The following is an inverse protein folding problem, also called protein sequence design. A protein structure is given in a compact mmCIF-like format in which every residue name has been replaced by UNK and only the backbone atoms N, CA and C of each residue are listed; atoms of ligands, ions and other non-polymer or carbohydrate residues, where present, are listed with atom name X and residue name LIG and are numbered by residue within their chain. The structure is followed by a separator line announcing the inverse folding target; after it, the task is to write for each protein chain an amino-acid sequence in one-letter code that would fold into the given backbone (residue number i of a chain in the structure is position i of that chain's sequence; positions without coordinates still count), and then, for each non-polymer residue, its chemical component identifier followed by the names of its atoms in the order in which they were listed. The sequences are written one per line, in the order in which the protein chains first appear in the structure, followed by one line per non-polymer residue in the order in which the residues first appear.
data_IF_511798009107
#
_entry.id   IF_511798009107
#
_cell.length_a   1.000
_cell.length_b   1.000
_cell.length_c   1.000
_cell.angle_alpha   90.00
_cell.angle_beta   90.00
_cell.angle_gamma   90.00
#
_symmetry.space_group_name_H-M   'P 1'
#
loop_
_entity.id
_entity.type
_entity.pdbx_description
1 polymer ?
#
# COMPACT_ATOMS: atom_id res chain seq x y z
N UNK A 1 -23.86 25.87 31.70
CA UNK A 1 -22.64 25.06 31.70
C UNK A 1 -22.75 23.78 30.53
N UNK A 2 -21.61 23.99 29.59
CA UNK A 2 -22.11 22.74 28.40
C UNK A 2 -20.80 21.90 29.21
N UNK A 3 -21.21 20.72 28.83
CA UNK A 3 -20.55 19.27 29.46
C UNK A 3 -19.67 18.77 28.08
N UNK A 4 -18.43 18.56 28.21
CA UNK A 4 -17.63 17.99 26.71
C UNK A 4 -17.66 16.67 27.10
N UNK A 5 -18.16 15.36 26.50
CA UNK A 5 -17.91 14.19 26.84
C UNK A 5 -16.92 13.92 26.54
N UNK A 6 -15.56 14.00 27.28
CA UNK A 6 -14.42 13.22 27.31
C UNK A 6 -14.08 11.66 26.62
N UNK A 7 -15.09 10.93 27.57
CA UNK A 7 -14.69 9.63 27.56
C UNK A 7 -14.98 9.00 25.57
N UNK A 8 -15.80 9.97 24.82
CA UNK A 8 -16.35 9.73 23.74
C UNK A 8 -14.55 10.41 22.81
N UNK A 9 -14.08 11.26 22.88
CA UNK A 9 -12.59 11.63 22.31
C UNK A 9 -11.62 10.95 22.28
N UNK A 10 -11.55 9.67 23.26
CA UNK A 10 -10.45 8.72 23.94
C UNK A 10 -10.38 7.91 22.65
N UNK A 11 -11.63 7.38 22.02
CA UNK A 11 -11.49 6.19 21.14
C UNK A 11 -11.92 6.60 19.51
N UNK A 12 -11.19 7.59 19.64
CA UNK A 12 -11.18 7.93 18.49
C UNK A 12 -9.86 8.26 17.96
N UNK A 13 -8.64 8.07 18.66
CA UNK A 13 -7.42 8.05 18.52
C UNK A 13 -6.60 7.14 17.25
N UNK A 14 -7.18 6.33 16.46
CA UNK A 14 -6.70 5.85 15.01
C UNK A 14 -6.28 7.07 13.78
N UNK A 15 -5.89 7.18 14.51
CA UNK A 15 -4.96 8.51 13.24
C UNK A 15 -4.34 8.09 11.89
N UNK A 16 -3.94 6.99 12.45
CA UNK A 16 -3.30 6.45 10.85
C UNK A 16 -4.25 5.84 9.38
N UNK A 17 -4.32 6.47 7.90
CA UNK A 17 -4.52 6.38 6.88
C UNK A 17 -5.43 5.37 7.03
N UNK A 18 -6.13 4.58 6.24
CA UNK A 18 -6.73 3.33 5.78
C UNK A 18 -6.24 3.33 4.54
N UNK A 19 -4.88 2.57 4.03
CA UNK A 19 -4.69 2.15 2.84
C UNK A 19 -5.39 1.35 1.84
N UNK A 20 -5.32 1.71 1.02
CA UNK A 20 -5.87 0.77 0.10
C UNK A 20 -5.54 1.07 -1.61
N UNK A 21 -5.69 -0.14 -2.64
CA UNK A 21 -4.75 0.07 -4.12
C UNK A 21 -5.63 0.72 -4.54
N UNK A 22 -5.52 2.35 -5.66
CA UNK A 22 -6.51 2.33 -6.15
C UNK A 22 -6.21 1.92 -7.39
N UNK A 23 -5.07 1.63 -8.41
CA UNK A 23 -5.72 0.59 -9.59
C UNK A 23 -3.94 -0.47 -9.04
N UNK A 24 -3.99 -1.55 -9.79
CA UNK A 24 -2.57 -2.21 -10.42
C UNK A 24 -2.93 -3.02 -11.39
N UNK A 25 -2.23 -2.35 -11.94
CA UNK A 25 -1.82 -2.45 -14.13
C UNK A 25 -0.48 -3.53 -14.05
N UNK A 26 -1.09 -4.88 -14.47
CA UNK A 26 0.12 -6.03 -14.81
C UNK A 26 0.26 -6.15 -16.77
N UNK A 27 1.22 -5.77 -16.70
CA UNK A 27 1.82 -5.33 -18.67
C UNK A 27 0.68 -4.06 -19.10
N UNK A 28 0.53 -3.37 -18.38
CA UNK A 28 -0.51 -2.07 -18.74
C UNK A 28 -1.80 -1.99 -18.44
N UNK A 29 -2.40 -3.64 -18.13
CA UNK A 29 -3.92 -3.82 -18.25
C UNK A 29 -4.35 -3.99 -16.86
N UNK A 30 -5.60 -3.43 -16.11
CA UNK A 30 -6.45 -3.60 -14.78
C UNK A 30 -6.08 -4.63 -14.67
N UNK A 31 -5.50 -5.31 -13.48
CA UNK A 31 -5.56 -6.67 -12.52
C UNK A 31 -6.82 -6.25 -11.57
N UNK A 32 -7.75 -7.13 -11.47
CA UNK A 32 -8.72 -6.60 -10.78
C UNK A 32 -8.17 -6.93 -9.28
N UNK A 33 -9.02 -6.11 -8.59
CA UNK A 33 -8.69 -5.80 -7.07
C UNK A 33 -9.41 -6.37 -5.80
N UNK A 34 -10.04 -7.41 -6.34
CA UNK A 34 -10.55 -8.39 -5.67
C UNK A 34 -9.20 -9.63 -5.46
N UNK A 35 -8.51 -9.55 -6.58
CA UNK A 35 -7.78 -10.99 -6.51
C UNK A 35 -6.32 -10.01 -5.74
N UNK A 36 -6.04 -11.19 -4.32
CA UNK A 36 -4.85 -10.27 -3.49
C UNK A 36 -3.57 -11.35 -4.48
N UNK A 37 -4.12 -11.86 -5.15
CA UNK A 37 -2.55 -12.39 -6.27
C UNK A 37 -2.20 -12.36 -7.32
N UNK A 38 -1.50 -12.50 -7.87
CA UNK A 38 -0.94 -12.87 -9.41
C UNK A 38 0.06 -13.70 -9.49
N UNK A 39 -0.61 -14.94 -10.35
CA UNK A 39 0.09 -15.96 -11.03
C UNK A 39 0.98 -15.60 -12.34
N UNK A 40 2.16 -15.52 -12.74
CA UNK A 40 2.47 -14.64 -14.10
C UNK A 40 3.65 -15.58 -14.98
N UNK A 41 3.77 -15.68 -16.46
CA UNK A 41 5.13 -16.39 -16.86
C UNK A 41 5.85 -15.22 -17.29
N UNK A 42 6.98 -15.34 -17.76
CA UNK A 42 7.98 -14.08 -18.45
C UNK A 42 8.50 -12.64 -18.12
N UNK A 43 8.27 -12.02 -18.85
CA UNK A 43 8.66 -10.37 -18.96
C UNK A 43 7.17 -9.96 -18.35
N UNK A 44 7.48 -9.72 -16.85
CA UNK A 44 6.25 -8.94 -16.72
C UNK A 44 6.42 -7.30 -16.19
N UNK A 45 5.39 -6.14 -16.11
CA UNK A 45 5.58 -4.83 -15.70
C UNK A 45 4.23 -4.94 -14.77
N UNK A 46 4.71 -4.49 -13.23
CA UNK A 46 3.72 -4.28 -12.58
C UNK A 46 3.87 -2.59 -12.27
N UNK A 47 2.48 -1.94 -11.87
CA UNK A 47 2.26 -0.97 -12.01
C UNK A 47 1.63 -0.73 -10.54
N UNK A 48 1.47 -0.37 -9.31
CA UNK A 48 1.04 0.24 -7.86
C UNK A 48 0.14 1.33 -8.16
N UNK A 49 -0.78 1.81 -7.84
CA UNK A 49 -1.42 3.15 -7.63
C UNK A 49 -1.84 2.95 -5.96
N UNK A 50 -0.89 3.57 -4.94
CA UNK A 50 -1.30 3.57 -3.84
C UNK A 50 -2.60 4.90 -3.45
N UNK A 51 -3.78 4.38 -2.64
CA UNK A 51 -3.98 5.24 -2.02
C UNK A 51 -4.73 5.32 -0.79
N UNK A 52 -5.09 6.18 -0.03
CA UNK A 52 -5.61 6.36 1.38
C UNK A 52 -6.74 6.62 1.58
N UNK A 53 -7.04 6.39 2.78
CA UNK A 53 -8.87 6.99 3.07
C UNK A 53 -9.09 7.76 4.08
N UNK A 54 -8.87 9.63 4.07
CA UNK A 54 -8.81 10.21 4.56
C UNK A 54 -9.84 11.45 4.58
N UNK A 55 -10.20 12.34 5.65
CA UNK A 55 -11.13 13.43 5.44
C UNK A 55 -10.54 14.81 5.15
N UNK A 56 -9.31 14.52 5.75
CA UNK A 56 -8.10 15.98 5.67
C UNK A 56 -7.43 16.26 4.41
N UNK A 57 -6.53 17.29 4.30
CA UNK A 57 -5.37 17.42 3.17
C UNK A 57 -4.46 17.69 3.56
N UNK A 58 -3.98 16.95 4.73
CA UNK A 58 -2.45 16.67 5.19
C UNK A 58 -2.15 15.71 4.17
N UNK A 59 -0.55 16.23 3.98
CA UNK A 59 0.29 15.72 3.51
C UNK A 59 0.77 13.99 4.06
N UNK A 60 0.45 12.78 3.23
CA UNK A 60 0.69 11.73 3.75
C UNK A 60 1.69 11.28 3.57
N UNK A 61 2.70 10.26 4.08
CA UNK A 61 4.01 9.58 3.59
C UNK A 61 3.70 7.80 3.58
N UNK A 62 4.00 7.39 1.96
CA UNK A 62 3.97 6.15 2.30
C UNK A 62 5.45 5.29 2.69
N UNK A 63 5.14 3.79 3.09
CA UNK A 63 6.56 3.15 2.72
C UNK A 63 5.90 1.92 2.11
N UNK A 64 6.73 1.41 1.39
CA UNK A 64 6.53 0.16 0.50
C UNK A 64 7.61 -0.46 0.52
N UNK A 65 7.37 -1.93 0.14
CA UNK A 65 8.92 -2.95 0.03
C UNK A 65 8.34 -3.97 -0.95
N UNK A 66 8.75 -4.98 -1.86
CA UNK A 66 8.48 -5.77 -2.56
C UNK A 66 9.67 -7.17 -1.94
N UNK A 67 8.79 -7.87 -1.33
CA UNK A 67 9.58 -9.07 -0.50
C UNK A 67 10.10 -9.57 -0.98
N UNK A 68 11.08 -10.54 -1.59
CA UNK A 68 11.71 -11.07 -2.83
C UNK A 68 13.05 -10.52 -3.61
N UNK A 69 12.71 -9.01 -3.62
CA UNK A 69 13.42 -8.24 -4.21
C UNK A 69 14.49 -7.16 -3.25
N UNK A 70 13.34 -6.42 -2.81
CA UNK A 70 13.83 -5.32 -1.80
C UNK A 70 14.53 -5.93 -0.45
N UNK A 71 15.72 -4.69 0.07
CA UNK A 71 16.42 -5.02 1.29
C UNK A 71 15.55 -4.69 2.38
N UNK A 72 15.22 -3.13 2.26
CA UNK A 72 14.26 -2.29 3.36
C UNK A 72 13.22 -1.40 2.45
N UNK A 73 12.66 -1.04 3.55
CA UNK A 73 11.22 -0.21 3.06
C UNK A 73 11.55 1.19 2.48
N UNK A 74 11.29 1.72 1.12
CA UNK A 74 11.29 2.67 0.38
C UNK A 74 10.42 3.59 1.11
N UNK A 75 10.47 4.56 1.53
CA UNK A 75 9.82 5.96 2.01
C UNK A 75 9.51 7.30 1.38
N UNK A 76 8.21 7.32 0.93
CA UNK A 76 8.28 8.79 0.70
C UNK A 76 6.89 9.04 0.09
N UNK A 77 6.69 10.14 -0.62
CA UNK A 77 5.26 10.68 -1.15
C UNK A 77 4.57 10.13 -2.08
N UNK A 78 6.12 9.28 -3.23
CA UNK A 78 5.15 8.40 -4.12
C UNK A 78 4.02 7.49 -4.12
N UNK A 79 3.28 7.60 -5.15
CA UNK A 79 2.31 6.88 -4.81
C UNK A 79 2.01 6.13 -6.35
N UNK A 80 2.46 5.42 -6.91
CA UNK A 80 2.96 5.17 -8.28
C UNK A 80 4.29 4.39 -8.05
N UNK A 81 4.08 3.03 -7.89
CA UNK A 81 5.49 2.61 -7.67
C UNK A 81 5.64 0.95 -9.02
N UNK A 82 6.72 1.31 -9.41
CA UNK A 82 6.99 0.29 -10.91
C UNK A 82 7.74 -0.65 -10.21
N UNK A 83 7.87 -2.15 -10.59
CA UNK A 83 8.54 -3.39 -10.61
C UNK A 83 8.56 -3.62 -11.85
N UNK A 84 9.56 -3.86 -12.63
CA UNK A 84 9.60 -4.44 -13.95
C UNK A 84 10.01 -6.08 -14.58
N UNK A 85 10.45 -7.00 -15.19
CA UNK A 85 11.56 -7.87 -15.78
C UNK A 85 12.06 -8.95 -14.22
N UNK A 86 10.73 -9.20 -13.31
CA UNK A 86 10.84 -9.80 -11.99
C UNK A 86 11.76 -11.58 -12.40
N UNK A 87 12.37 -12.05 -12.07
CA UNK A 87 12.94 -13.08 -12.14
C UNK A 87 11.92 -14.02 -11.55
N UNK A 88 11.97 -15.12 -11.94
CA UNK A 88 11.06 -16.33 -11.60
C UNK A 88 11.26 -16.37 -9.79
N UNK A 89 9.91 -16.50 -9.63
CA UNK A 89 10.24 -16.29 -7.75
C UNK A 89 8.30 -16.09 -7.28
N UNK A 90 8.79 -15.79 -5.79
CA UNK A 90 7.40 -15.81 -4.94
C UNK A 90 7.75 -14.16 -4.55
N UNK A 91 6.89 -13.31 -4.34
CA UNK A 91 7.33 -12.00 -4.18
C UNK A 91 6.11 -11.58 -3.64
N UNK A 92 5.99 -10.55 -2.41
CA UNK A 92 5.03 -9.85 -1.51
C UNK A 92 5.19 -8.33 -1.57
N UNK A 93 4.13 -7.87 -2.58
CA UNK A 93 4.50 -6.34 -2.31
C UNK A 93 3.60 -5.49 -1.28
N UNK A 94 4.26 -5.09 -0.36
CA UNK A 94 3.53 -4.35 0.56
C UNK A 94 3.69 -2.68 0.77
N UNK A 95 2.78 -2.45 1.32
CA UNK A 95 2.65 -0.64 1.98
C UNK A 95 2.24 -0.34 2.86
N UNK A 96 2.38 0.63 3.11
CA UNK A 96 1.38 1.17 4.85
C UNK A 96 1.55 2.66 4.81
N UNK A 97 0.40 3.28 5.49
CA UNK A 97 0.53 4.97 4.95
C UNK A 97 0.83 5.94 6.52
N UNK A 98 1.01 6.80 6.65
CA UNK A 98 1.26 7.28 8.02
C UNK A 98 0.42 9.00 7.39
N UNK A 99 -0.04 9.43 8.62
CA UNK A 99 0.25 10.90 8.67
C UNK A 99 1.41 11.46 9.29
N UNK A 100 1.98 12.75 9.65
CA UNK A 100 3.04 13.36 10.34
C UNK A 100 3.13 13.00 11.45
N UNK A 101 1.83 13.22 11.89
CA UNK A 101 1.88 12.68 13.79
C UNK A 101 1.05 11.71 13.70
N UNK A 102 1.25 10.67 13.27
CA UNK A 102 0.63 9.07 12.88
C UNK A 102 1.58 8.08 13.34
N UNK A 103 1.09 7.23 13.74
CA UNK A 103 2.02 5.95 14.12
C UNK A 103 1.54 5.32 11.99
N UNK A 104 2.24 4.13 11.77
CA UNK A 104 1.73 3.41 10.67
C UNK A 104 0.59 3.04 10.39
N UNK A 105 0.03 3.08 9.32
CA UNK A 105 -1.38 2.25 9.56
C UNK A 105 -0.81 0.73 9.19
N UNK A 106 -1.77 -0.28 9.50
CA UNK A 106 -2.08 -1.62 8.90
C UNK A 106 -1.19 -1.36 7.81
N UNK A 107 -0.42 -2.58 7.54
CA UNK A 107 0.37 -3.08 6.23
C UNK A 107 -0.86 -3.86 5.27
N UNK A 108 -1.27 -3.35 4.06
CA UNK A 108 -1.65 -3.88 2.70
C UNK A 108 -0.64 -4.78 1.54
N UNK A 109 -0.94 -5.59 1.48
CA UNK A 109 -0.62 -6.90 1.09
C UNK A 109 -0.71 -7.13 -0.73
N UNK A 110 0.26 -7.56 -1.57
CA UNK A 110 0.29 -8.21 -3.05
C UNK A 110 0.61 -9.18 -3.33
N UNK A 111 0.24 -10.80 -2.98
CA UNK A 111 0.83 -11.13 -3.67
C UNK A 111 1.26 -11.58 -5.44
N UNK A 112 2.42 -11.96 -5.22
CA UNK A 112 3.19 -12.15 -6.77
C UNK A 112 3.59 -13.57 -6.64
N UNK A 113 3.46 -14.76 -8.16
CA UNK A 113 4.06 -15.57 -8.19
C UNK A 113 5.05 -15.73 -9.85
N UNK A 114 5.73 -15.51 -10.19
CA UNK A 114 6.43 -15.76 -11.38
C UNK A 114 6.91 -17.06 -11.70
N UNK A 115 6.43 -17.77 -12.46
CA UNK A 115 6.75 -19.10 -12.70
C UNK A 115 7.79 -18.88 -13.90
N UNK A 116 8.52 -20.12 -14.22
CA UNK A 116 9.33 -19.98 -15.55
C UNK A 116 9.23 -20.48 -16.70
#
# INVERSE_FOLDING_TARGET
MSFIPLKHLINNLSSAPIPYFRSILINELPASQAIKQSTLKGKNKFQFNLGNIRFNSSKVQYAYILEGLDKTWNTGSEHNINYQNLRPGNYTFKFKVKLPSSDWSNELSYSIQIRP
#
